data_IF_597038863982
#
_entry.id   IF_597038863982
#
_cell.length_a   1.000
_cell.length_b   1.000
_cell.length_c   1.000
_cell.angle_alpha   90.00
_cell.angle_beta   90.00
_cell.angle_gamma   90.00
#
_symmetry.space_group_name_H-M   'P 1'
#
loop_
_entity.id
_entity.type
_entity.pdbx_description
1 polymer ?
#
# COMPACT_ATOMS: atom_id res chain seq x y z
N UNK A 1 15.57 17.97 16.17
CA UNK A 1 13.89 18.10 16.53
C UNK A 1 12.72 17.44 15.60
N UNK A 2 12.93 18.32 14.51
CA UNK A 2 12.05 18.12 13.47
C UNK A 2 12.02 17.08 12.63
N UNK A 3 13.04 15.58 12.75
CA UNK A 3 12.82 14.84 12.12
C UNK A 3 11.90 13.43 13.61
N UNK A 4 11.93 13.85 14.90
CA UNK A 4 11.24 13.33 16.15
C UNK A 4 9.99 13.68 15.41
N UNK A 5 9.87 14.97 15.56
CA UNK A 5 8.17 15.70 15.01
C UNK A 5 7.33 14.39 13.67
N UNK A 6 8.01 14.41 12.93
CA UNK A 6 7.76 13.74 11.81
C UNK A 6 7.43 12.29 11.89
N UNK A 7 8.68 11.59 12.65
CA UNK A 7 8.30 10.16 13.16
C UNK A 7 7.01 10.12 13.87
N UNK A 8 6.94 11.11 15.26
CA UNK A 8 5.60 11.13 15.78
C UNK A 8 4.71 11.13 15.16
N UNK A 9 4.07 12.31 14.17
CA UNK A 9 3.42 11.83 13.31
C UNK A 9 3.44 10.74 12.41
N UNK A 10 4.19 10.23 11.73
CA UNK A 10 4.04 8.81 11.07
C UNK A 10 3.44 7.85 12.08
N UNK A 11 3.70 7.94 13.19
CA UNK A 11 3.42 6.96 14.42
C UNK A 11 1.51 7.39 14.28
N UNK A 12 1.22 8.37 14.22
CA UNK A 12 -0.08 8.55 14.63
C UNK A 12 -1.14 7.65 13.60
N UNK A 13 -0.50 7.75 12.29
CA UNK A 13 -0.94 6.61 11.08
C UNK A 13 -1.02 5.41 11.02
N UNK A 14 0.18 4.91 12.02
CA UNK A 14 0.07 3.39 12.39
C UNK A 14 -1.01 2.80 13.28
N UNK A 15 -1.51 1.28 12.84
CA UNK A 15 -2.60 0.60 13.43
C UNK A 15 -2.16 0.17 14.86
N UNK A 16 -2.82 -0.36 15.64
CA UNK A 16 -2.78 -0.79 16.77
C UNK A 16 -1.61 -1.94 16.93
N UNK A 17 -1.67 -2.67 15.96
CA UNK A 17 -0.76 -4.11 15.76
C UNK A 17 0.15 -3.40 15.11
N UNK A 18 0.65 -2.36 14.28
CA UNK A 18 1.88 -2.24 14.23
C UNK A 18 2.84 -1.52 15.55
N UNK A 19 2.08 -0.49 15.93
CA UNK A 19 2.39 0.08 17.17
C UNK A 19 2.99 -0.84 18.04
N UNK A 20 2.15 -2.08 18.36
CA UNK A 20 2.65 -3.16 19.24
C UNK A 20 3.90 -3.58 18.85
N UNK A 21 4.44 -3.30 17.80
CA UNK A 21 5.76 -4.23 17.02
C UNK A 21 6.87 -3.59 17.64
N UNK A 22 6.48 -2.09 18.37
CA UNK A 22 7.82 -1.12 18.34
C UNK A 22 7.50 -1.31 20.34
N UNK A 23 9.03 -1.14 21.12
CA UNK A 23 9.00 -0.50 22.50
C UNK A 23 8.13 0.92 22.73
N UNK A 24 7.21 0.65 22.55
CA UNK A 24 6.32 2.37 23.25
C UNK A 24 6.32 2.28 24.30
N UNK A 25 6.25 3.18 25.22
CA UNK A 25 6.22 3.06 26.76
C UNK A 25 4.24 3.63 26.80
N UNK A 26 4.11 3.33 28.09
CA UNK A 26 2.28 3.23 28.18
C UNK A 26 2.15 5.06 27.85
N UNK A 27 2.99 5.84 28.35
CA UNK A 27 2.60 7.53 28.62
C UNK A 27 2.38 7.72 26.88
N UNK A 28 3.61 6.82 26.08
CA UNK A 28 3.76 7.21 24.71
C UNK A 28 2.60 6.40 23.86
N UNK A 29 2.00 5.38 24.06
CA UNK A 29 0.78 5.03 23.81
C UNK A 29 -0.18 5.62 23.45
N UNK A 30 -0.23 6.67 25.03
CA UNK A 30 -1.75 7.29 25.30
C UNK A 30 -1.51 8.17 24.38
N UNK A 31 -0.68 8.71 24.64
CA UNK A 31 -0.32 9.94 23.43
C UNK A 31 -0.64 9.77 21.74
N UNK A 32 -0.30 8.35 21.40
CA UNK A 32 -0.28 8.63 20.19
C UNK A 32 -2.38 8.19 19.95
N UNK A 33 -3.05 7.48 20.73
CA UNK A 33 -4.25 7.25 20.92
C UNK A 33 -5.08 8.86 21.04
N UNK A 34 -4.63 9.91 21.76
CA UNK A 34 -5.36 11.17 21.82
C UNK A 34 -4.99 11.88 20.62
N UNK A 35 -3.91 11.57 20.15
CA UNK A 35 -4.10 12.25 18.60
C UNK A 35 -5.39 12.26 17.53
N UNK A 36 -5.94 10.90 17.84
CA UNK A 36 -7.27 11.02 17.12
C UNK A 36 -8.44 11.70 17.39
N UNK A 37 -7.94 12.48 18.64
CA UNK A 37 -9.58 13.12 19.08
C UNK A 37 -8.84 14.21 19.07
N UNK A 38 -7.93 14.98 18.36
CA UNK A 38 -7.51 16.15 18.28
C UNK A 38 -8.34 16.50 16.90
N UNK A 39 -8.91 17.89 16.89
CA UNK A 39 -9.49 18.25 15.88
C UNK A 39 -9.06 19.17 15.17
N UNK A 40 -8.71 20.41 15.90
CA UNK A 40 -7.94 21.40 15.32
C UNK A 40 -6.40 20.69 14.83
N UNK A 41 -6.22 21.42 13.02
CA UNK A 41 -4.62 21.30 12.63
C UNK A 41 -3.43 21.98 13.80
N UNK A 42 -3.96 23.52 13.86
CA UNK A 42 -2.54 23.94 15.24
C UNK A 42 -2.48 23.65 16.62
N UNK A 43 -3.61 22.53 16.81
CA UNK A 43 -3.54 22.03 18.36
C UNK A 43 -2.77 20.17 17.96
N UNK A 44 -3.21 19.78 16.52
CA UNK A 44 -2.24 18.77 16.10
C UNK A 44 -0.84 18.70 16.27
N UNK A 45 -0.45 20.11 15.17
CA UNK A 45 0.92 20.48 14.92
C UNK A 45 1.66 20.92 16.22
N UNK A 46 0.93 21.19 17.55
CA UNK A 46 1.80 21.15 18.68
C UNK A 46 1.51 19.73 19.56
N UNK A 47 0.55 19.05 18.99
CA UNK A 47 0.69 17.79 19.79
C UNK A 47 2.30 16.71 18.88
N UNK A 48 2.13 16.90 17.86
CA UNK A 48 3.18 16.29 16.96
C UNK A 48 4.91 16.60 17.60
N UNK A 49 4.90 17.99 18.47
CA UNK A 49 6.02 18.48 18.94
C UNK A 49 6.20 17.92 20.42
N UNK A 50 5.04 17.57 21.29
CA UNK A 50 5.09 16.89 22.32
C UNK A 50 5.64 15.63 21.95
N UNK A 51 5.17 14.54 20.54
CA UNK A 51 5.50 12.87 20.49
C UNK A 51 6.67 13.19 19.98
N UNK A 52 7.31 14.29 19.80
CA UNK A 52 8.91 14.26 19.17
C UNK A 52 9.93 14.75 20.90
N UNK A 53 9.14 14.65 21.63
CA UNK A 53 9.56 15.03 22.74
C UNK A 53 9.58 13.69 23.98
N UNK A 54 8.63 12.98 23.51
CA UNK A 54 8.68 11.73 24.49
C UNK A 54 9.34 11.07 23.54
N UNK A 55 9.19 10.65 22.20
CA UNK A 55 10.21 9.72 21.80
C UNK A 55 11.65 10.09 21.85
N UNK A 56 12.07 10.94 22.29
CA UNK A 56 14.10 11.08 22.53
C UNK A 56 13.48 10.45 24.10
N UNK A 57 13.13 9.89 24.78
CA UNK A 57 13.13 9.42 25.90
C UNK A 57 12.77 7.75 25.65
N UNK A 58 12.52 6.93 24.26
CA UNK A 58 12.32 5.90 23.69
C UNK A 58 13.48 5.64 23.31
N UNK A 59 13.75 3.77 22.82
CA UNK A 59 14.77 3.33 21.85
C UNK A 59 14.13 3.67 20.24
N UNK A 60 14.77 4.91 20.29
CA UNK A 60 14.52 5.17 18.70
C UNK A 60 15.09 4.38 17.57
N UNK A 61 15.85 3.65 17.95
CA UNK A 61 16.75 2.61 16.77
C UNK A 61 16.16 1.66 16.68
N UNK A 62 15.56 0.55 17.89
CA UNK A 62 14.33 -0.31 17.83
C UNK A 62 12.78 0.27 16.93
N UNK A 63 12.40 1.65 17.20
CA UNK A 63 11.35 2.21 16.61
C UNK A 63 11.83 2.30 15.10
N UNK A 64 13.15 3.28 14.58
CA UNK A 64 13.23 3.32 13.02
C UNK A 64 13.30 1.85 12.59
N UNK A 65 13.91 0.89 13.42
CA UNK A 65 14.02 -0.47 12.38
C UNK A 65 12.45 -1.14 12.15
N UNK A 66 11.58 -1.06 13.13
CA UNK A 66 10.05 -1.41 12.72
C UNK A 66 9.34 -0.39 11.37
N UNK A 67 10.05 0.62 11.44
CA UNK A 67 9.44 1.70 10.69
C UNK A 67 9.83 1.43 9.01
N UNK A 68 11.07 0.85 9.38
CA UNK A 68 11.30 0.78 7.70
C UNK A 68 11.43 -0.30 7.32
N UNK A 69 11.28 -1.61 8.12
CA UNK A 69 10.50 -2.65 7.42
C UNK A 69 9.07 -2.49 7.12
N UNK A 70 8.03 -1.70 7.92
CA UNK A 70 6.88 -1.55 7.41
C UNK A 70 6.54 -0.73 6.19
N UNK A 71 7.89 0.72 5.93
CA UNK A 71 8.04 1.06 4.84
C UNK A 71 8.42 0.17 3.69
N UNK A 72 9.12 -0.37 3.75
CA UNK A 72 9.67 -1.47 3.34
C UNK A 72 9.04 -2.62 2.33
N UNK A 73 7.50 -3.33 3.27
CA UNK A 73 6.83 -4.30 2.85
C UNK A 73 5.89 -3.10 2.20
N UNK A 74 5.58 -2.04 2.80
CA UNK A 74 4.28 -1.02 1.75
C UNK A 74 5.15 -0.69 0.13
N UNK A 75 6.32 -0.29 0.00
CA UNK A 75 7.19 -0.17 -1.46
C UNK A 75 6.94 -1.25 -1.93
N UNK A 76 7.17 -2.31 -1.01
CA UNK A 76 7.09 -3.82 -1.84
C UNK A 76 5.91 -4.12 -2.44
N UNK A 77 4.80 -3.98 -2.11
CA UNK A 77 3.26 -3.78 -2.13
C UNK A 77 2.69 -2.74 -3.45
N UNK A 78 3.21 -1.84 -3.21
CA UNK A 78 2.58 -0.73 -4.30
C UNK A 78 3.97 -1.11 -5.82
N UNK A 79 4.81 -1.51 -5.58
CA UNK A 79 5.42 -2.23 -6.30
C UNK A 79 5.19 -3.17 -7.51
N UNK A 80 4.51 -4.16 -6.74
CA UNK A 80 4.20 -5.22 -7.40
C UNK A 80 2.27 -4.61 -8.05
N UNK A 81 1.52 -4.26 -7.36
CA UNK A 81 0.56 -3.29 -7.54
C UNK A 81 0.78 -2.54 -9.09
N UNK A 82 1.66 -1.85 -9.22
CA UNK A 82 1.78 -1.04 -10.59
C UNK A 82 2.48 -2.23 -11.42
N UNK A 83 3.30 -3.05 -10.80
CA UNK A 83 3.67 -4.35 -11.73
C UNK A 83 2.17 -4.83 -12.18
N UNK A 84 1.13 -5.20 -11.79
CA UNK A 84 -0.31 -5.84 -12.16
C UNK A 84 -0.74 -5.06 -13.21
N UNK A 85 -0.55 -3.48 -13.11
CA UNK A 85 -1.22 -2.63 -13.76
C UNK A 85 -0.59 -2.23 -15.30
N UNK A 86 0.72 -2.36 -15.30
CA UNK A 86 1.45 -2.30 -16.38
C UNK A 86 1.30 -3.62 -17.40
N UNK A 87 1.14 -5.12 -16.30
CA UNK A 87 0.59 -6.10 -17.05
C UNK A 87 -0.44 -6.15 -17.73
N UNK A 88 -1.72 -5.34 -17.07
CA UNK A 88 -3.24 -5.38 -17.69
C UNK A 88 -3.14 -4.49 -19.00
N UNK A 89 -1.94 -3.40 -18.66
CA UNK A 89 -2.11 -2.70 -19.87
C UNK A 89 -1.29 -2.64 -21.11
N UNK A 90 -0.66 -4.13 -21.20
CA UNK A 90 0.20 -4.50 -22.39
C UNK A 90 -0.40 -5.81 -22.91
N UNK A 91 -1.32 -6.20 -21.57
CA UNK A 91 -2.12 -7.42 -22.29
C UNK A 91 -3.54 -6.79 -23.04
N UNK A 92 -3.93 -5.60 -22.71
CA UNK A 92 -4.81 -5.02 -23.21
C UNK A 92 -4.61 -4.67 -24.67
N UNK A 93 -3.55 -3.60 -24.86
CA UNK A 93 -2.76 -3.48 -25.89
C UNK A 93 -1.93 -4.58 -26.82
N UNK A 94 -1.93 -5.77 -26.71
CA UNK A 94 -2.46 -6.69 -27.76
C UNK A 94 -0.70 -6.91 -28.04
N UNK A 95 0.10 -6.61 -27.09
CA UNK A 95 1.95 -6.57 -27.45
C UNK A 95 2.51 -8.34 -27.42
N UNK A 96 2.15 -8.91 -28.50
CA UNK A 96 2.27 -10.10 -28.93
C UNK A 96 3.01 -10.70 -28.18
N UNK A 97 4.00 -10.72 -27.07
CA UNK A 97 4.56 -11.22 -26.27
C UNK A 97 3.88 -11.64 -24.94
N UNK A 98 3.08 -10.22 -24.39
CA UNK A 98 2.72 -10.05 -23.40
C UNK A 98 1.86 -11.44 -22.63
N UNK A 99 0.97 -11.65 -23.53
CA UNK A 99 0.34 -12.60 -23.13
C UNK A 99 1.06 -14.05 -23.16
N UNK A 100 1.93 -14.47 -23.92
CA UNK A 100 2.65 -15.87 -23.69
C UNK A 100 3.64 -15.12 -22.40
N UNK A 101 4.07 -14.18 -22.32
CA UNK A 101 5.17 -13.89 -21.13
C UNK A 101 3.99 -14.25 -19.52
N UNK A 102 3.01 -13.70 -19.30
CA UNK A 102 2.64 -13.51 -18.15
C UNK A 102 1.69 -15.06 -17.89
N UNK A 103 1.46 -15.96 -18.79
CA UNK A 103 1.10 -16.94 -18.75
C UNK A 103 2.75 -18.01 -18.20
N UNK A 104 3.64 -17.44 -18.69
CA UNK A 104 5.19 -18.03 -18.18
C UNK A 104 5.51 -18.34 -16.64
N UNK A 105 5.42 -16.55 -16.53
CA UNK A 105 5.25 -16.05 -15.44
C UNK A 105 4.26 -16.46 -13.98
N UNK A 106 3.39 -16.72 -14.81
CA UNK A 106 1.73 -17.24 -13.96
C UNK A 106 0.91 -18.49 -14.62
N UNK A 107 1.98 -19.63 -13.95
CA UNK A 107 1.76 -20.79 -15.02
C UNK A 107 0.52 -21.46 -14.47
N UNK A 108 -0.15 -20.98 -12.97
CA UNK A 108 -1.58 -21.23 -12.28
C UNK A 108 -2.56 -20.49 -12.93
N UNK A 109 -2.34 -19.20 -14.16
CA UNK A 109 -3.19 -18.45 -14.81
C UNK A 109 -4.28 -19.46 -15.60
N UNK A 110 -5.19 -19.41 -15.86
CA UNK A 110 -6.25 -19.31 -16.76
C UNK A 110 -6.00 -19.17 -17.30
N UNK A 111 -5.58 -19.78 -18.99
CA UNK A 111 -5.71 -19.22 -20.54
C UNK A 111 -6.85 -18.05 -20.98
N UNK A 112 -7.71 -19.46 -21.26
CA UNK A 112 -8.89 -18.90 -21.48
C UNK A 112 -9.66 -17.90 -21.15
N UNK A 113 -10.04 -18.10 -19.63
CA UNK A 113 -10.48 -16.85 -18.64
C UNK A 113 -9.24 -15.63 -19.01
N UNK A 114 -8.41 -15.64 -18.95
CA UNK A 114 -7.55 -14.00 -19.37
C UNK A 114 -8.16 -13.77 -20.94
N UNK A 115 -7.98 -14.39 -21.64
CA UNK A 115 -8.40 -14.15 -22.98
C UNK A 115 -10.01 -13.66 -23.59
N UNK A 116 -10.60 -13.86 -22.35
CA UNK A 116 -12.16 -13.27 -22.40
C UNK A 116 -12.10 -11.90 -21.91
N UNK A 117 -11.36 -11.68 -20.92
CA UNK A 117 -11.01 -10.77 -20.06
C UNK A 117 -10.93 -9.50 -20.80
N UNK A 118 -9.37 -9.85 -21.73
CA UNK A 118 -9.03 -8.88 -22.94
C UNK A 118 -10.01 -8.80 -23.88
N UNK A 119 -10.68 -9.64 -23.63
CA UNK A 119 -11.56 -9.37 -25.29
C UNK A 119 -12.93 -8.48 -24.79
N UNK A 120 -13.26 -8.84 -23.40
CA UNK A 120 -14.17 -7.94 -22.58
C UNK A 120 -13.73 -6.33 -22.86
N UNK A 121 -12.68 -6.08 -22.43
CA UNK A 121 -12.22 -5.21 -21.83
C UNK A 121 -12.09 -4.25 -23.65
N UNK A 122 -11.39 -5.02 -24.36
CA UNK A 122 -11.39 -4.24 -25.82
C UNK A 122 -13.00 -3.89 -26.23
N UNK A 123 -13.99 -4.67 -26.52
CA UNK A 123 -15.27 -4.64 -26.51
C UNK A 123 -16.29 -3.05 -25.64
N UNK A 124 -15.22 -2.99 -24.39
CA UNK A 124 -15.69 -2.01 -23.54
C UNK A 124 -15.63 -0.80 -24.46
N UNK A 125 -14.54 -0.72 -24.35
CA UNK A 125 -13.25 0.81 -24.82
C UNK A 125 -13.52 0.86 -26.34
N UNK A 126 -14.35 0.05 -27.30
CA UNK A 126 -14.54 0.45 -28.70
C UNK A 126 -15.89 1.17 -28.23
N UNK A 127 -16.70 0.32 -27.54
CA UNK A 127 -18.67 0.94 -27.10
C UNK A 127 -17.94 2.60 -26.17
N UNK A 128 -17.03 3.09 -25.61
CA UNK A 128 -17.39 3.50 -24.59
C UNK A 128 -17.84 3.63 -23.61
N UNK A 129 -18.48 2.40 -23.17
CA UNK A 129 -18.51 1.59 -21.64
C UNK A 129 -17.82 1.82 -21.13
N UNK A 130 -18.66 2.21 -19.62
CA UNK A 130 -17.84 2.14 -17.75
C UNK A 130 -16.66 0.62 -18.10
N UNK A 131 -15.78 1.00 -17.37
CA UNK A 131 -14.62 0.48 -17.46
C UNK A 131 -14.61 -0.61 -16.90
N UNK A 132 -15.84 -1.88 -16.65
CA UNK A 132 -16.17 -2.81 -15.65
C UNK A 132 -14.99 -3.89 -15.89
N UNK A 133 -14.72 -4.39 -17.43
CA UNK A 133 -13.83 -5.98 -17.53
C UNK A 133 -12.88 -5.43 -17.67
N UNK A 134 -11.99 -4.00 -17.26
CA UNK A 134 -11.08 -3.81 -17.13
C UNK A 134 -10.83 -3.39 -15.61
N UNK A 135 -11.19 -3.48 -14.56
CA UNK A 135 -11.58 -3.83 -13.06
C UNK A 135 -11.53 -5.25 -12.54
N UNK A 136 -12.19 -5.69 -13.48
CA UNK A 136 -12.53 -7.70 -13.50
C UNK A 136 -10.68 -7.68 -13.99
N UNK A 137 -10.70 -7.50 -15.22
CA UNK A 137 -9.02 -7.75 -15.05
C UNK A 137 -8.02 -7.85 -14.17
N UNK A 138 -7.78 -6.44 -13.64
CA UNK A 138 -6.94 -6.46 -13.07
C UNK A 138 -6.99 -7.30 -11.56
N UNK A 139 -8.29 -7.34 -11.12
CA UNK A 139 -8.87 -8.09 -10.20
C UNK A 139 -8.52 -9.80 -10.32
N UNK A 140 -8.45 -9.87 -11.42
CA UNK A 140 -8.22 -11.47 -11.74
C UNK A 140 -6.59 -11.70 -11.68
N UNK A 141 -5.96 -10.73 -12.42
CA UNK A 141 -4.46 -10.81 -12.27
C UNK A 141 -3.89 -10.61 -11.36
N UNK A 142 -4.65 -9.87 -9.86
CA UNK A 142 -3.94 -9.93 -8.52
C UNK A 142 -4.34 -10.83 -7.81
N UNK A 143 -5.39 -11.83 -8.56
CA UNK A 143 -5.57 -13.34 -7.81
C UNK A 143 -4.90 -14.34 -8.17
N UNK A 144 -4.16 -14.12 -9.37
CA UNK A 144 -3.59 -15.23 -9.94
C UNK A 144 -2.03 -14.73 -9.39
N UNK A 145 -1.52 -13.35 -9.30
CA UNK A 145 -0.38 -13.20 -8.70
C UNK A 145 -0.03 -13.47 -7.23
N UNK A 146 -1.18 -13.52 -6.14
CA UNK A 146 -0.97 -14.09 -4.77
C UNK A 146 -0.70 -12.96 -3.71
N UNK A 147 -1.58 -11.43 -4.70
CA UNK A 147 -1.37 -9.92 -4.14
C UNK A 147 -3.18 -9.88 -3.68
#
# INVERSE_FOLDING_TARGET
>A
MLALQKLGERLTGLSANQLGRMPLSETMLAALEESKRIKSLNALRRHYRRLGKLLQQEDLDAIHQVVDELDNKHQASVAKFHNLERWRDRLIEGESEAFGAFLAEYQNADRQHLRQLIQAVKREQEKGAPPQAYRKLFKYLREVSGL
#
